data_IF_746708856714
#
_entry.id   IF_746708856714
#
_cell.length_a   1.000
_cell.length_b   1.000
_cell.length_c   1.000
_cell.angle_alpha   90.00
_cell.angle_beta   90.00
_cell.angle_gamma   90.00
#
_symmetry.space_group_name_H-M   'P 1'
#
loop_
_entity.id
_entity.type
_entity.pdbx_description
1 polymer ?
#
# COMPACT_ATOMS: atom_id res chain seq x y z
N UNK A 1 3.48 -14.49 -29.90
CA UNK A 1 4.29 -14.08 -28.74
C UNK A 1 4.66 -14.73 -27.92
N UNK A 2 5.86 -14.50 -27.80
CA UNK A 2 6.81 -15.24 -26.71
C UNK A 2 6.37 -15.32 -25.30
N UNK A 3 6.27 -16.23 -24.87
CA UNK A 3 6.29 -16.70 -23.66
C UNK A 3 6.48 -15.74 -22.11
N UNK A 4 7.79 -15.14 -22.29
CA UNK A 4 8.38 -14.06 -21.54
C UNK A 4 7.01 -12.78 -22.01
N UNK A 5 7.26 -12.54 -22.71
CA UNK A 5 5.71 -11.55 -23.09
C UNK A 5 4.65 -11.49 -22.69
N UNK A 6 3.86 -12.86 -22.56
CA UNK A 6 2.56 -12.84 -21.91
C UNK A 6 2.96 -12.77 -20.30
N UNK A 7 4.05 -13.33 -19.92
CA UNK A 7 4.13 -13.35 -18.56
C UNK A 7 3.98 -12.18 -18.20
N UNK A 8 4.94 -11.66 -18.63
CA UNK A 8 5.53 -9.66 -18.02
C UNK A 8 3.96 -8.88 -18.26
N UNK A 9 3.09 -8.91 -19.57
CA UNK A 9 1.83 -8.25 -19.40
C UNK A 9 0.74 -8.88 -18.18
N UNK A 10 0.64 -10.18 -17.81
CA UNK A 10 -0.04 -10.49 -16.81
C UNK A 10 0.32 -10.04 -15.38
N UNK A 11 1.52 -9.77 -15.23
CA UNK A 11 1.99 -8.69 -14.00
C UNK A 11 1.77 -7.86 -14.13
N UNK A 12 1.71 -6.47 -15.12
CA UNK A 12 1.72 -5.42 -15.07
C UNK A 12 -0.75 -5.38 -14.90
N UNK A 13 -0.98 -6.31 -15.67
CA UNK A 13 -2.41 -6.73 -15.39
C UNK A 13 -2.81 -6.68 -14.23
N UNK A 14 -1.81 -7.05 -13.45
CA UNK A 14 -2.39 -7.79 -11.85
C UNK A 14 -2.18 -6.67 -11.09
N UNK A 15 -0.61 -6.22 -11.23
CA UNK A 15 -0.24 -4.52 -10.46
C UNK A 15 -0.89 -3.37 -10.44
N UNK A 16 -1.41 -3.15 -12.06
CA UNK A 16 -1.96 -2.29 -11.64
C UNK A 16 -3.01 -1.28 -10.93
N UNK A 17 -4.06 -2.48 -10.94
CA UNK A 17 -5.23 -2.72 -10.01
C UNK A 17 -4.96 -2.56 -8.18
N UNK A 18 -3.59 -3.54 -7.97
CA UNK A 18 -3.35 -3.71 -6.84
C UNK A 18 -2.20 -1.86 -6.51
N UNK A 19 -1.79 -1.39 -7.27
CA UNK A 19 -1.22 -0.06 -7.34
C UNK A 19 -2.28 0.92 -7.02
N UNK A 20 -3.70 0.92 -7.47
CA UNK A 20 -5.09 1.84 -7.56
C UNK A 20 -5.88 1.27 -5.92
N UNK A 21 -5.68 0.58 -5.77
CA UNK A 21 -6.11 0.34 -3.91
C UNK A 21 -5.35 0.34 -3.08
N UNK A 22 -3.97 0.31 -3.40
CA UNK A 22 -3.01 0.89 -2.53
C UNK A 22 -2.81 2.37 -2.45
N UNK A 23 -2.98 3.30 -3.22
CA UNK A 23 -3.13 4.76 -3.03
C UNK A 23 -4.56 4.89 -2.94
N UNK A 24 -5.42 4.32 -3.16
CA UNK A 24 -6.90 4.99 -2.87
C UNK A 24 -7.10 4.54 -1.20
N UNK A 25 -6.63 3.42 -0.89
CA UNK A 25 -7.23 3.34 0.77
C UNK A 25 -5.71 4.01 1.59
N UNK A 26 -4.18 3.74 1.31
CA UNK A 26 -3.52 4.51 1.43
C UNK A 26 -3.59 5.95 2.05
N UNK A 27 -4.00 6.81 0.86
CA UNK A 27 -3.48 8.33 0.76
C UNK A 27 -4.94 8.77 1.34
N UNK A 28 -5.69 8.05 0.99
CA UNK A 28 -7.33 8.16 2.12
C UNK A 28 -7.28 8.06 3.44
N UNK A 29 -6.55 7.63 4.12
CA UNK A 29 -6.20 7.00 5.77
C UNK A 29 -4.98 7.99 5.87
N UNK A 30 -4.24 8.25 5.18
CA UNK A 30 -3.55 9.17 5.47
C UNK A 30 -4.16 10.57 5.94
N UNK A 31 -4.52 10.99 5.00
CA UNK A 31 -6.02 12.78 5.20
C UNK A 31 -6.46 12.36 6.09
N UNK A 32 -7.34 11.49 5.52
CA UNK A 32 -8.24 11.28 7.62
C UNK A 32 -7.22 11.23 8.72
N UNK A 33 -6.35 10.62 9.05
CA UNK A 33 -5.52 10.70 10.32
C UNK A 33 -5.51 12.30 10.26
N UNK A 34 -4.67 12.73 9.08
CA UNK A 34 -4.07 14.41 9.86
C UNK A 34 -5.54 15.31 9.93
N UNK A 35 -6.79 15.18 9.35
CA UNK A 35 -8.00 15.67 9.25
C UNK A 35 -8.56 15.78 10.92
N UNK A 36 -7.96 13.90 11.26
CA UNK A 36 -8.68 14.07 12.85
C UNK A 36 -7.52 14.58 13.43
N UNK A 37 -6.53 15.07 13.52
CA UNK A 37 -5.66 15.29 14.23
C UNK A 37 -5.69 17.23 14.49
N UNK A 38 -6.13 17.36 13.44
CA UNK A 38 -6.50 18.83 13.16
C UNK A 38 -8.09 19.34 14.10
N UNK A 39 -8.66 18.58 13.90
CA UNK A 39 -10.30 18.56 14.71
C UNK A 39 -10.22 18.52 16.35
N UNK A 40 -8.87 17.07 16.37
CA UNK A 40 -8.73 17.37 17.59
C UNK A 40 -7.98 18.72 18.26
N UNK A 41 -7.15 19.51 17.55
CA UNK A 41 -7.06 21.00 17.88
C UNK A 41 -7.80 21.77 18.18
N UNK A 42 -9.41 21.64 18.15
CA UNK A 42 -10.33 22.47 17.84
C UNK A 42 -10.56 23.21 16.59
N UNK A 43 -10.20 22.74 15.61
CA UNK A 43 -10.19 23.38 14.61
C UNK A 43 -11.59 22.36 13.51
N UNK A 44 -12.80 23.24 13.35
CA UNK A 44 -13.75 23.13 12.35
C UNK A 44 -13.27 22.53 10.96
N UNK A 45 -13.27 21.24 10.48
CA UNK A 45 -12.97 20.49 9.19
C UNK A 45 -14.69 20.06 8.21
N UNK A 46 -15.56 21.47 7.90
CA UNK A 46 -16.52 20.43 7.26
C UNK A 46 -16.07 19.77 6.52
N UNK A 47 -17.21 18.67 6.25
CA UNK A 47 -17.23 17.60 5.23
C UNK A 47 -16.78 17.69 3.55
N UNK A 48 -17.25 18.91 2.72
CA UNK A 48 -16.68 19.38 1.95
C UNK A 48 -15.16 19.54 1.79
N UNK A 49 -14.67 20.11 2.53
CA UNK A 49 -13.04 20.60 2.95
C UNK A 49 -12.36 18.94 3.08
N UNK A 50 -12.41 17.84 3.82
CA UNK A 50 -12.39 16.79 3.81
C UNK A 50 -12.08 15.80 2.42
N UNK A 51 -13.79 15.54 1.50
CA UNK A 51 -13.71 15.15 0.62
C UNK A 51 -12.59 15.78 -0.27
N UNK A 52 -12.52 17.39 -1.09
CA UNK A 52 -11.18 17.95 -1.37
C UNK A 52 -10.28 18.13 -0.90
N UNK A 53 -9.71 18.17 0.10
CA UNK A 53 -8.23 17.33 0.23
C UNK A 53 -8.14 16.26 0.42
N UNK A 54 -8.91 14.99 0.16
CA UNK A 54 -8.64 13.63 -0.26
C UNK A 54 -8.56 13.80 -1.57
N UNK A 55 -9.50 13.98 -2.13
CA UNK A 55 -9.14 14.04 -3.76
C UNK A 55 -8.00 14.85 -4.57
N UNK A 56 -7.74 16.40 -3.44
CA UNK A 56 -6.51 16.41 -4.09
C UNK A 56 -5.08 15.87 -3.77
N UNK A 57 -5.55 15.20 -2.66
CA UNK A 57 -4.41 14.08 -1.35
C UNK A 57 -3.75 12.93 -3.33
N UNK A 58 -5.55 12.61 -3.39
CA UNK A 58 -4.89 11.27 -4.45
C UNK A 58 -4.57 11.70 -5.55
N UNK A 59 -4.32 12.84 -5.79
CA UNK A 59 -3.55 13.36 -7.20
C UNK A 59 -2.24 13.71 -7.18
N UNK A 60 -1.62 14.13 -5.68
CA UNK A 60 -0.94 15.11 -5.58
C UNK A 60 0.37 13.86 -4.82
N UNK A 61 -0.47 13.20 -3.89
CA UNK A 61 0.62 12.30 -3.31
C UNK A 61 0.65 11.11 -3.95
N UNK A 62 -0.11 10.79 -4.71
CA UNK A 62 0.08 9.63 -5.41
C UNK A 62 1.17 9.02 -6.27
N UNK A 63 1.94 9.97 -6.53
CA UNK A 63 3.25 9.51 -7.41
C UNK A 63 4.40 9.00 -6.56
N UNK A 64 4.53 10.12 -5.21
CA UNK A 64 5.46 9.51 -4.24
C UNK A 64 5.17 8.50 -3.22
N UNK A 65 3.88 8.35 -2.60
CA UNK A 65 3.52 7.36 -2.52
C UNK A 65 3.92 6.03 -3.04
N UNK A 66 3.00 6.08 -4.22
CA UNK A 66 3.49 4.85 -5.53
C UNK A 66 4.59 4.55 -5.41
N UNK A 67 5.49 5.22 -5.60
CA UNK A 67 7.22 5.26 -5.50
C UNK A 67 7.63 4.25 -4.54
N UNK A 68 7.49 5.07 -3.29
CA UNK A 68 7.68 4.49 -2.23
C UNK A 68 7.25 2.91 -1.81
N UNK A 69 5.57 3.29 -1.66
CA UNK A 69 5.40 2.04 -1.09
C UNK A 69 4.93 0.69 -2.02
N UNK A 70 4.65 1.14 -3.75
CA UNK A 70 5.30 0.38 -4.75
C UNK A 70 6.23 -0.50 -4.71
N UNK A 71 7.73 0.56 -4.49
CA UNK A 71 8.91 -0.77 -5.13
C UNK A 71 8.94 -1.40 -3.29
N UNK A 72 8.55 -0.70 -2.09
CA UNK A 72 8.22 -1.91 -1.31
C UNK A 72 7.55 -3.14 -0.99
N UNK A 73 6.01 -2.85 -2.34
CA UNK A 73 5.30 -4.25 -2.86
C UNK A 73 6.12 -5.18 -3.81
N UNK A 74 6.69 -4.60 -4.41
CA UNK A 74 7.54 -5.70 -5.59
C UNK A 74 8.53 -6.25 -5.36
N UNK A 75 9.52 -5.42 -4.18
CA UNK A 75 10.59 -6.17 -3.70
C UNK A 75 9.77 -7.86 -2.96
N UNK A 76 8.59 -7.07 -2.11
CA UNK A 76 8.16 -8.23 -1.20
C UNK A 76 7.29 -8.90 -1.62
N UNK A 77 6.39 -9.22 -2.73
CA UNK A 77 5.74 -9.61 -3.78
C UNK A 77 7.20 -11.01 -4.23
N UNK A 78 8.02 -10.48 -4.81
CA UNK A 78 9.39 -11.32 -5.00
C UNK A 78 9.98 -12.16 -4.15
N UNK A 79 10.03 -11.50 -3.10
CA UNK A 79 10.56 -12.81 -1.91
C UNK A 79 9.52 -13.58 -1.71
N UNK A 80 7.91 -13.11 -1.38
CA UNK A 80 6.56 -13.88 -1.00
C UNK A 80 7.48 -15.04 -2.21
N UNK A 81 7.18 -15.03 -3.80
CA UNK A 81 7.14 -15.89 -4.55
C UNK A 81 8.42 -17.32 -4.50
N UNK A 82 9.59 -16.18 -3.52
CA UNK A 82 10.57 -17.49 -3.92
C UNK A 82 10.32 -18.73 -1.93
N UNK A 83 9.41 -17.79 -1.18
CA UNK A 83 9.58 -18.12 0.54
C UNK A 83 8.48 -19.33 0.12
N UNK A 84 7.37 -19.05 -0.49
CA UNK A 84 6.04 -20.07 -1.12
C UNK A 84 6.35 -21.19 -1.44
N UNK A 85 7.47 -21.37 -1.96
CA UNK A 85 8.11 -22.96 -2.46
C UNK A 85 8.87 -23.48 -1.17
N UNK A 86 8.44 -22.73 -0.04
CA UNK A 86 8.85 -23.63 1.21
C UNK A 86 7.75 -23.75 2.02
N UNK A 87 7.19 -23.09 1.85
CA UNK A 87 6.11 -23.05 3.15
C UNK A 87 4.56 -23.97 2.55
N UNK A 88 4.43 -24.64 3.29
CA UNK A 88 2.64 -24.97 3.04
C UNK A 88 1.63 -24.07 3.01
N UNK A 89 1.56 -23.12 3.32
CA UNK A 89 0.59 -22.06 3.84
C UNK A 89 0.16 -21.67 2.68
N UNK A 90 -1.54 -21.06 2.66
CA UNK A 90 -2.14 -20.46 1.51
C UNK A 90 -1.42 -18.97 0.85
N UNK A 91 -1.31 -18.94 -0.23
CA UNK A 91 -0.50 -18.05 -1.22
C UNK A 91 -0.92 -17.04 -1.04
N UNK A 92 -1.96 -16.79 -0.76
CA UNK A 92 -2.90 -15.44 -0.48
C UNK A 92 -2.46 -14.83 1.04
N UNK A 93 -2.27 -15.93 1.77
CA UNK A 93 -1.64 -15.33 3.07
C UNK A 93 -0.59 -14.73 3.22
N UNK A 94 0.58 -15.69 2.40
CA UNK A 94 1.70 -15.28 2.20
C UNK A 94 2.03 -13.74 1.86
N UNK A 95 1.00 -14.05 0.25
CA UNK A 95 1.19 -12.74 -0.05
C UNK A 95 0.57 -11.14 0.52
N UNK A 96 -0.25 -11.55 1.48
CA UNK A 96 -0.79 -10.38 2.49
C UNK A 96 -0.01 -10.21 3.61
N UNK A 97 0.36 -11.05 4.20
CA UNK A 97 1.84 -10.78 4.99
C UNK A 97 2.92 -10.00 4.36
N UNK A 98 3.43 -10.44 3.32
CA UNK A 98 4.38 -9.90 2.90
C UNK A 98 4.31 -8.27 2.59
N UNK A 99 2.93 -7.59 1.63
CA UNK A 99 2.43 -6.81 1.47
C UNK A 99 2.65 -5.66 3.04
N UNK A 100 1.86 -6.50 4.21
CA UNK A 100 1.49 -5.68 5.59
C UNK A 100 3.32 -5.71 5.77
N UNK A 101 3.74 -6.41 6.10
CA UNK A 101 5.54 -6.33 6.31
C UNK A 101 6.50 -5.09 5.27
N UNK A 102 5.73 -5.16 3.73
CA UNK A 102 6.74 -4.11 3.29
C UNK A 102 6.28 -2.68 3.51
N UNK A 103 5.19 -2.28 3.95
CA UNK A 103 4.35 -1.06 4.60
C UNK A 103 4.89 -0.65 5.74
N UNK A 104 5.39 -2.14 7.05
CA UNK A 104 5.63 -1.44 8.14
C UNK A 104 7.47 -1.34 7.91
N UNK A 105 8.22 -1.69 7.25
CA UNK A 105 9.43 -1.69 6.70
C UNK A 105 9.58 -0.65 5.89
N UNK A 106 8.61 0.34 5.03
CA UNK A 106 9.23 1.39 3.87
C UNK A 106 8.79 2.37 5.48
N UNK A 107 7.71 2.16 6.65
CA UNK A 107 7.33 3.56 7.32
C UNK A 107 8.74 3.17 8.14
N UNK A 108 8.64 2.65 8.94
CA UNK A 108 9.88 2.55 9.83
C UNK A 108 11.49 2.77 9.46
N UNK A 109 11.59 2.57 7.95
CA UNK A 109 12.92 2.85 6.96
C UNK A 109 12.91 4.56 7.06
N UNK A 110 11.66 5.14 6.52
CA UNK A 110 11.59 6.49 6.43
C UNK A 110 11.85 7.41 7.84
N UNK A 111 11.16 6.63 8.47
CA UNK A 111 11.47 7.49 10.11
C UNK A 111 13.07 7.31 10.55
N UNK A 112 13.74 6.01 10.22
CA UNK A 112 14.92 6.14 10.59
C UNK A 112 15.97 6.63 10.09
N UNK A 113 15.76 6.97 8.45
CA UNK A 113 16.90 7.82 7.75
C UNK A 113 16.52 8.97 7.22
N UNK A 114 15.26 9.63 7.87
CA UNK A 114 14.72 11.06 8.06
C UNK A 114 14.78 11.55 9.30
N UNK A 115 14.75 10.61 10.33
CA UNK A 115 14.87 11.37 12.15
C UNK A 115 12.93 11.96 12.20
N UNK A 116 12.55 11.69 11.18
CA UNK A 116 10.84 12.03 11.66
C UNK A 116 9.94 11.64 10.82
N UNK A 117 8.75 10.75 11.51
CA UNK A 117 8.04 10.50 10.91
C UNK A 117 7.21 11.21 9.59
N UNK A 118 7.34 11.04 8.91
CA UNK A 118 6.80 11.94 7.66
C UNK A 118 5.36 11.92 7.23
N UNK A 119 4.84 10.33 7.31
CA UNK A 119 3.34 10.30 7.42
C UNK A 119 3.21 10.13 8.89
N UNK A 120 2.11 11.33 9.07
CA UNK A 120 1.80 11.52 10.50
C UNK A 120 0.72 10.65 10.91
N UNK A 121 0.50 9.77 9.51
CA UNK A 121 -0.81 8.73 10.19
C UNK A 121 0.01 7.45 10.84
N UNK A 122 1.45 7.41 10.54
CA UNK A 122 2.27 6.27 11.10
C UNK A 122 2.66 6.01 12.45
N UNK A 123 2.22 7.91 13.53
CA UNK A 123 2.91 7.46 14.81
C UNK A 123 2.24 6.83 15.64
N UNK A 124 0.81 6.93 15.36
CA UNK A 124 0.35 5.53 16.49
C UNK A 124 0.37 4.22 16.15
N UNK A 125 0.30 3.39 17.01
CA UNK A 125 0.30 1.82 16.54
C UNK A 125 -1.13 1.85 15.22
N UNK A 126 -2.19 2.54 15.58
CA UNK A 126 -3.24 2.13 15.52
C UNK A 126 -3.08 3.18 13.57
N UNK A 127 -2.84 4.03 13.59
CA UNK A 127 -2.53 4.56 11.83
C UNK A 127 -1.59 3.36 11.27
N UNK A 128 -0.15 3.03 11.95
CA UNK A 128 0.84 2.03 11.27
C UNK A 128 -0.34 1.16 11.19
N UNK A 129 -0.75 0.29 11.69
CA UNK A 129 -1.36 -1.22 11.33
C UNK A 129 -2.50 -0.92 9.86
N UNK A 130 -3.03 0.06 10.16
CA UNK A 130 -4.21 0.55 9.20
C UNK A 130 -3.66 1.06 8.11
N UNK A 131 -2.29 1.33 7.47
CA UNK A 131 -1.71 1.82 6.27
C UNK A 131 -0.97 0.43 5.76
N UNK A 132 -0.43 -0.20 7.10
CA UNK A 132 0.30 -1.55 6.27
C UNK A 132 -0.72 -2.28 6.06
N UNK A 133 -1.92 -2.68 6.72
CA UNK A 133 -3.23 -3.01 5.95
C UNK A 133 -3.62 -3.03 4.86
N UNK A 134 -3.40 -1.44 3.99
CA UNK A 134 -3.48 -1.24 2.81
C UNK A 134 -2.98 -1.98 1.93
N UNK A 135 -1.32 -2.30 2.33
CA UNK A 135 -0.57 -2.99 1.72
C UNK A 135 -0.83 -4.33 1.65
N UNK A 136 -1.17 -4.77 2.91
CA UNK A 136 -1.66 -6.27 2.63
C UNK A 136 -3.08 -6.14 1.62
N UNK A 137 -3.58 -5.64 1.26
CA UNK A 137 -4.68 -5.87 0.60
C UNK A 137 -4.71 -5.43 -1.02
N UNK A 138 -3.46 -4.30 -1.12
CA UNK A 138 -3.03 -4.27 -2.50
C UNK A 138 -2.22 -5.31 -2.75
N UNK A 139 -1.42 -6.19 -1.89
CA UNK A 139 -0.51 -7.71 -2.35
C UNK A 139 -2.09 -8.81 -2.66
N UNK A 140 -2.97 -8.73 -1.66
CA UNK A 140 -4.29 -9.36 -2.19
C UNK A 140 -4.65 -9.28 -3.41
N UNK A 141 -5.06 -8.03 -3.67
CA UNK A 141 -5.62 -7.74 -4.89
C UNK A 141 -4.49 -7.84 -6.34
N UNK A 142 -3.38 -8.21 -6.07
CA UNK A 142 -2.26 -8.27 -6.66
C UNK A 142 -2.56 -10.01 -6.78
N UNK A 143 -2.89 -10.96 -6.18
CA UNK A 143 -2.33 -12.26 -5.39
C UNK A 143 -3.28 -12.71 -6.51
N UNK A 144 -4.97 -12.05 -6.14
CA UNK A 144 -5.92 -12.57 -7.05
C UNK A 144 -6.18 -12.89 -8.54
N UNK A 145 -5.71 -11.60 -9.06
CA UNK A 145 -5.94 -10.99 -10.48
C UNK A 145 -4.93 -12.05 -11.07
N UNK A 146 -3.84 -11.69 -10.76
CA UNK A 146 -2.42 -12.83 -11.09
C UNK A 146 -3.34 -14.35 -11.29
N UNK A 147 -3.62 -15.34 -10.47
CA UNK A 147 -3.90 -16.53 -10.23
C UNK A 147 -5.32 -16.53 -11.25
N UNK A 148 -6.51 -15.55 -11.20
CA UNK A 148 -7.48 -15.50 -12.12
C UNK A 148 -6.88 -15.41 -13.82
N UNK A 149 -6.10 -15.03 -13.86
CA UNK A 149 -5.58 -14.89 -15.03
C UNK A 149 -4.48 -15.79 -15.65
N UNK A 150 -3.91 -16.84 -14.68
CA UNK A 150 -2.79 -17.77 -14.87
C UNK A 150 -3.51 -19.30 -15.22
N UNK A 151 -5.07 -19.28 -14.73
CA UNK A 151 -5.48 -19.83 -14.79
C UNK A 151 -5.99 -20.45 -16.41
#
# INVERSE_FOLDING_TARGET
>A
MTKIIKSILTLIYAFVPAMVILNLLGISLVTSFAMMEIIYMGIDVPNNVWLATISHDLVHLSPLYSTIFGIGLIISLIVAAQISRFLTLNRYFIDVTAGIVSAITALTLMNNLLGVTPIGASRTMTGLLALSACSGLAALTFSFIRRKTAS
#
